data_IF_448917926533
#
_entry.id   IF_448917926533
#
_cell.length_a   1.000
_cell.length_b   1.000
_cell.length_c   1.000
_cell.angle_alpha   90.00
_cell.angle_beta   90.00
_cell.angle_gamma   90.00
#
_symmetry.space_group_name_H-M   'P 1'
#
loop_
_entity.id
_entity.type
_entity.pdbx_description
1 polymer ?
#
# COMPACT_ATOMS: atom_id res chain seq x y z
N UNK A 1 13.69 13.16 1.01
CA UNK A 1 13.21 14.43 0.31
C UNK A 1 11.43 14.15 0.36
N UNK A 2 10.53 14.90 0.50
CA UNK A 2 9.66 14.51 0.11
C UNK A 2 9.28 15.32 -1.20
N UNK A 3 8.74 14.57 -2.30
CA UNK A 3 8.10 14.79 -3.12
C UNK A 3 8.10 16.63 -3.86
N UNK A 4 8.73 17.25 -4.39
CA UNK A 4 7.76 18.59 -4.17
C UNK A 4 6.40 18.72 -4.86
N UNK A 5 5.45 19.26 -3.93
CA UNK A 5 4.41 19.42 -3.99
C UNK A 5 4.11 20.67 -4.87
N UNK A 6 3.72 20.21 -6.38
CA UNK A 6 3.33 21.41 -7.11
C UNK A 6 1.73 21.12 -7.04
N UNK A 7 1.29 22.75 -7.58
CA UNK A 7 0.10 22.30 -7.18
C UNK A 7 -1.09 21.22 -8.03
N UNK A 8 -0.49 21.05 -9.92
CA UNK A 8 -0.66 20.38 -10.36
C UNK A 8 -0.50 18.49 -9.97
N UNK A 9 -0.07 18.65 -9.25
CA UNK A 9 0.67 17.25 -9.22
C UNK A 9 -0.30 16.35 -8.41
N UNK A 10 -0.04 14.70 -8.46
CA UNK A 10 -0.55 14.58 -7.79
C UNK A 10 0.28 13.48 -6.68
N UNK A 11 0.32 13.34 -5.34
CA UNK A 11 0.54 12.56 -4.32
C UNK A 11 0.08 11.21 -4.15
N UNK A 12 1.19 10.19 -4.46
CA UNK A 12 0.62 9.03 -4.82
C UNK A 12 1.71 7.85 -3.58
N UNK A 13 0.62 7.41 -2.91
CA UNK A 13 0.96 6.40 -1.87
C UNK A 13 0.60 4.74 -2.42
N UNK A 14 2.36 4.04 -2.68
CA UNK A 14 2.00 2.24 -3.68
C UNK A 14 2.78 1.75 -2.25
N UNK A 15 2.47 0.15 -2.61
CA UNK A 15 3.63 -0.66 -1.89
C UNK A 15 4.42 -0.83 -2.09
N UNK A 16 5.25 -0.65 -1.26
CA UNK A 16 6.98 -1.27 -1.93
C UNK A 16 6.87 -2.21 -2.26
N UNK A 17 7.67 -2.74 -3.21
CA UNK A 17 7.42 -3.87 -4.07
C UNK A 17 8.68 -4.97 -3.85
N UNK A 18 9.79 -4.28 -3.71
CA UNK A 18 11.15 -4.61 -3.28
C UNK A 18 11.65 -5.58 -2.28
N UNK A 19 11.00 -6.10 -1.40
CA UNK A 19 10.73 -7.00 -0.41
C UNK A 19 10.38 -8.43 -1.34
N UNK A 20 9.12 -7.99 -1.82
CA UNK A 20 8.16 -9.34 -2.77
C UNK A 20 8.87 -9.75 -3.23
N UNK A 21 9.67 -8.58 -4.40
CA UNK A 21 10.79 -9.00 -5.70
C UNK A 21 11.61 -10.35 -5.31
N UNK A 22 12.56 -9.92 -4.13
CA UNK A 22 13.45 -10.44 -3.38
C UNK A 22 13.18 -11.48 -2.88
N UNK A 23 11.68 -11.91 -2.32
CA UNK A 23 11.28 -13.20 -1.76
C UNK A 23 11.03 -14.58 -3.01
N UNK A 24 9.91 -13.63 -3.96
CA UNK A 24 9.66 -14.08 -5.28
C UNK A 24 11.39 -14.98 -6.02
N UNK A 25 12.38 -14.20 -5.98
CA UNK A 25 13.56 -14.73 -6.38
C UNK A 25 14.36 -15.84 -5.79
N UNK A 26 14.33 -15.68 -4.55
CA UNK A 26 14.82 -16.69 -3.32
C UNK A 26 14.28 -17.91 -3.52
N UNK A 27 12.74 -18.28 -3.45
CA UNK A 27 12.16 -19.13 -3.96
C UNK A 27 12.16 -19.90 -4.46
N UNK A 28 12.35 -18.75 -5.84
CA UNK A 28 12.56 -19.11 -7.41
C UNK A 28 13.86 -20.06 -7.54
N UNK A 29 14.95 -19.71 -7.09
CA UNK A 29 16.04 -20.46 -6.37
C UNK A 29 16.20 -21.33 -6.10
N UNK A 30 15.18 -21.14 -4.90
CA UNK A 30 15.49 -22.85 -3.91
C UNK A 30 14.59 -23.86 -5.20
N UNK A 31 13.54 -23.68 -5.68
CA UNK A 31 12.93 -24.29 -6.76
C UNK A 31 13.48 -24.84 -7.77
N UNK A 32 14.40 -23.85 -8.30
CA UNK A 32 15.14 -24.22 -9.19
C UNK A 32 16.10 -25.20 -9.42
N UNK A 33 16.78 -24.96 -7.73
CA UNK A 33 17.61 -25.90 -7.14
C UNK A 33 16.68 -27.57 -7.27
N UNK A 34 16.40 -27.76 -6.51
CA UNK A 34 15.01 -28.81 -6.46
C UNK A 34 14.80 -29.48 -7.67
N UNK A 35 14.40 -28.50 -8.66
CA UNK A 35 13.79 -28.97 -9.64
C UNK A 35 15.15 -30.08 -10.65
N UNK A 36 16.74 -28.71 -10.28
CA UNK A 36 17.88 -29.65 -11.68
C UNK A 36 18.36 -30.57 -10.59
N UNK A 37 18.03 -30.65 -8.89
CA UNK A 37 18.40 -32.15 -8.30
C UNK A 37 17.81 -33.35 -8.71
N UNK A 38 16.45 -33.50 -9.01
CA UNK A 38 15.19 -34.14 -9.20
C UNK A 38 15.93 -34.42 -11.09
N UNK A 39 16.14 -33.57 -11.82
CA UNK A 39 16.07 -34.00 -13.27
C UNK A 39 17.79 -35.03 -13.53
N UNK A 40 18.49 -34.68 -12.91
CA UNK A 40 19.91 -34.71 -12.36
C UNK A 40 19.38 -36.46 -11.91
N UNK A 41 18.51 -36.84 -10.93
CA UNK A 41 18.55 -38.25 -10.59
C UNK A 41 17.91 -38.63 -11.46
N UNK A 42 17.25 -38.30 -12.12
CA UNK A 42 16.42 -38.88 -13.05
C UNK A 42 15.31 -39.29 -12.61
N UNK A 43 14.63 -38.75 -11.56
CA UNK A 43 13.39 -38.92 -10.37
C UNK A 43 13.40 -40.07 -10.01
N UNK A 44 14.50 -40.62 -9.77
CA UNK A 44 15.05 -41.88 -9.25
C UNK A 44 15.50 -41.64 -7.56
N UNK A 45 15.24 -42.10 -6.60
CA UNK A 45 15.57 -41.73 -5.17
C UNK A 45 15.17 -40.51 -4.43
N UNK A 46 14.78 -39.67 -5.57
CA UNK A 46 14.32 -38.40 -4.65
C UNK A 46 14.29 -37.95 -3.26
N UNK A 47 15.45 -37.53 -3.02
CA UNK A 47 15.68 -36.96 -1.24
C UNK A 47 14.44 -35.91 -1.42
N UNK A 48 13.92 -36.27 0.58
CA UNK A 48 13.38 -35.40 0.82
C UNK A 48 13.17 -34.18 1.09
N UNK A 49 14.55 -33.56 0.23
CA UNK A 49 14.79 -32.15 0.67
C UNK A 49 15.10 -31.36 -0.62
N UNK A 50 14.94 -31.93 -1.80
CA UNK A 50 14.44 -31.65 -3.62
C UNK A 50 13.04 -32.12 -3.77
N UNK A 51 12.45 -32.49 -3.10
CA UNK A 51 10.93 -32.71 -3.12
C UNK A 51 10.37 -31.25 -2.23
N UNK A 52 10.85 -30.65 -0.86
CA UNK A 52 10.70 -29.69 0.25
C UNK A 52 11.34 -28.64 -0.65
N UNK A 53 12.17 -28.28 -1.24
CA UNK A 53 12.84 -26.94 -2.52
C UNK A 53 11.81 -27.29 -3.67
N UNK A 54 11.38 -28.14 -4.28
CA UNK A 54 9.93 -27.84 -5.22
C UNK A 54 8.90 -27.45 -5.01
N UNK A 55 8.17 -27.66 -3.77
CA UNK A 55 7.50 -27.16 -3.23
C UNK A 55 7.65 -25.06 -3.14
N UNK A 56 9.08 -24.96 -3.38
CA UNK A 56 8.97 -23.50 -3.03
C UNK A 56 8.12 -22.71 -4.39
N UNK A 57 7.82 -23.48 -5.48
CA UNK A 57 7.12 -23.02 -6.31
C UNK A 57 6.22 -21.97 -6.17
N UNK A 58 5.23 -22.78 -4.93
CA UNK A 58 4.40 -21.93 -4.22
C UNK A 58 4.00 -20.38 -3.85
N UNK A 59 5.22 -20.43 -3.14
CA UNK A 59 5.00 -19.39 -2.48
C UNK A 59 5.91 -18.44 -2.80
N UNK A 60 7.25 -18.78 -3.98
CA UNK A 60 7.71 -17.90 -5.50
C UNK A 60 6.92 -17.38 -6.09
N UNK A 61 5.69 -18.08 -6.31
CA UNK A 61 4.54 -17.43 -7.40
C UNK A 61 3.44 -16.72 -6.36
N UNK A 62 2.87 -16.55 -5.08
CA UNK A 62 2.45 -15.53 -4.89
C UNK A 62 3.46 -14.46 -4.31
N UNK A 63 4.64 -14.68 -4.00
CA UNK A 63 5.56 -13.50 -3.31
C UNK A 63 5.42 -12.57 -5.28
N UNK A 64 5.67 -12.85 -6.51
CA UNK A 64 5.70 -12.78 -7.68
C UNK A 64 4.29 -11.93 -8.13
N UNK A 65 3.13 -13.02 -7.62
CA UNK A 65 2.01 -11.94 -7.94
C UNK A 65 1.51 -11.13 -6.76
N UNK A 66 2.23 -10.70 -5.73
CA UNK A 66 2.09 -9.99 -5.00
C UNK A 66 2.67 -8.37 -5.45
N UNK A 67 4.49 -8.87 -5.85
CA UNK A 67 4.86 -7.71 -6.47
C UNK A 67 4.27 -7.25 -7.67
N UNK A 68 3.47 -8.13 -8.42
CA UNK A 68 2.78 -7.41 -9.77
C UNK A 68 1.47 -6.65 -8.96
N UNK A 69 0.80 -6.91 -8.11
CA UNK A 69 0.03 -5.80 -7.94
C UNK A 69 0.26 -4.08 -7.91
N UNK A 70 -0.63 -3.49 -9.37
CA UNK A 70 -0.70 -2.17 -9.61
C UNK A 70 -0.87 -1.23 -8.57
N UNK A 71 -1.75 -1.67 -7.07
CA UNK A 71 -2.56 -1.48 -6.30
C UNK A 71 -2.09 -0.47 -5.48
N UNK A 72 -2.44 1.03 -5.91
CA UNK A 72 -2.78 2.30 -5.62
C UNK A 72 -3.35 2.60 -4.46
N UNK A 73 -2.66 2.70 -2.84
CA UNK A 73 -3.38 2.64 -1.57
C UNK A 73 -3.84 3.97 -1.28
N UNK A 74 -3.35 5.00 -1.72
CA UNK A 74 -3.78 6.32 -1.32
C UNK A 74 -3.20 7.47 -2.48
N UNK A 75 -4.40 8.08 -2.87
CA UNK A 75 -4.03 9.24 -4.47
C UNK A 75 -4.48 10.59 -3.71
N UNK A 76 -3.55 11.18 -3.14
CA UNK A 76 -4.11 13.12 -2.78
C UNK A 76 -4.11 13.75 -4.21
N UNK A 77 -4.60 14.59 -4.79
CA UNK A 77 -4.70 15.62 -5.57
C UNK A 77 -5.87 16.79 -5.40
N UNK A 78 -5.38 18.09 -6.96
CA UNK A 78 -7.08 18.88 -6.30
C UNK A 78 -8.29 18.70 -6.38
N UNK A 79 -8.68 17.06 -6.53
CA UNK A 79 -9.78 16.77 -7.00
C UNK A 79 -10.54 16.02 -5.18
N UNK A 80 -9.49 15.73 -4.65
CA UNK A 80 -9.86 15.21 -3.35
C UNK A 80 -8.99 13.73 -2.94
N UNK A 81 -9.58 12.90 -2.62
CA UNK A 81 -8.70 11.87 -1.73
C UNK A 81 -8.83 10.81 -1.90
N UNK A 82 -8.40 9.59 -2.74
CA UNK A 82 -8.36 8.44 -3.18
C UNK A 82 -8.07 7.36 -2.46
N UNK A 83 -8.53 6.17 -2.33
CA UNK A 83 -8.58 5.32 -1.45
C UNK A 83 -8.48 4.23 -3.01
N UNK A 84 -7.61 3.04 -2.97
CA UNK A 84 -7.55 1.89 -4.21
C UNK A 84 -8.44 2.52 -5.68
N UNK A 85 -8.01 3.93 -5.77
CA UNK A 85 -8.63 4.53 -7.06
C UNK A 85 -9.74 4.95 -7.23
N UNK A 86 -11.02 4.80 -6.08
CA UNK A 86 -12.25 5.23 -5.68
C UNK A 86 -11.99 6.41 -4.90
N UNK A 87 -12.58 7.26 -5.21
CA UNK A 87 -13.13 8.57 -4.64
C UNK A 87 -13.43 8.32 -3.49
N UNK A 88 -12.77 8.98 -1.66
CA UNK A 88 -13.23 8.69 -0.15
C UNK A 88 -13.87 10.14 -0.02
N UNK A 89 -13.49 11.60 -0.66
CA UNK A 89 -13.89 12.29 -0.46
C UNK A 89 -13.44 13.76 -1.47
N UNK A 90 -14.09 14.44 -1.70
CA UNK A 90 -13.91 15.32 -2.00
C UNK A 90 -13.18 16.63 -1.38
N UNK A 91 -12.48 17.97 -1.77
CA UNK A 91 -12.20 18.68 -0.25
C UNK A 91 -13.24 19.20 0.03
N UNK A 92 -13.89 19.55 -1.10
CA UNK A 92 -15.70 20.43 -0.35
C UNK A 92 -15.89 19.41 0.62
N UNK A 93 -16.37 18.48 0.37
CA UNK A 93 -16.80 17.41 1.98
C UNK A 93 -15.86 17.49 3.04
N UNK A 94 -14.75 17.53 2.76
CA UNK A 94 -13.68 17.44 3.89
C UNK A 94 -14.00 18.18 5.16
N UNK A 95 -14.00 17.17 6.36
CA UNK A 95 -14.41 18.37 7.68
C UNK A 95 -12.50 18.42 8.24
N UNK A 96 -12.15 17.25 8.46
CA UNK A 96 -11.25 16.67 8.96
C UNK A 96 -10.32 15.41 8.72
N UNK A 97 -9.15 15.79 8.76
CA UNK A 97 -8.03 14.47 8.72
C UNK A 97 -7.08 14.68 9.37
N UNK A 98 -6.96 13.21 10.51
CA UNK A 98 -5.60 12.86 11.11
C UNK A 98 -5.28 11.66 10.98
N UNK A 99 -4.05 11.44 11.58
CA UNK A 99 -3.58 10.24 11.37
C UNK A 99 -3.76 9.76 13.21
N UNK A 100 -3.85 8.74 13.03
CA UNK A 100 -4.55 8.09 14.66
C UNK A 100 -3.78 7.05 14.59
N UNK A 101 -3.10 5.94 16.18
CA UNK A 101 -2.91 4.74 15.75
C UNK A 101 -4.14 3.75 16.19
N UNK A 102 -4.19 2.49 15.66
CA UNK A 102 -5.04 1.72 16.63
C UNK A 102 -4.27 0.82 17.44
N UNK A 103 -4.17 1.36 18.81
CA UNK A 103 -4.08 0.17 19.79
C UNK A 103 -4.78 -1.53 19.73
N UNK A 104 -3.47 -2.12 19.27
CA UNK A 104 -3.80 -3.45 19.40
C UNK A 104 -3.28 -4.44 20.48
N UNK A 105 -3.85 -4.54 20.93
CA UNK A 105 -3.49 -4.99 22.69
C UNK A 105 -2.64 -6.41 22.45
N UNK A 106 -1.92 -7.06 21.05
CA UNK A 106 -1.06 -8.42 21.35
C UNK A 106 -0.23 -7.88 19.79
N UNK A 107 -0.19 -6.51 19.24
CA UNK A 107 0.57 -6.10 18.17
C UNK A 107 1.87 -5.51 18.26
N UNK A 108 2.90 -5.66 18.28
CA UNK A 108 4.02 -4.39 18.62
C UNK A 108 4.62 -3.67 17.15
N UNK A 109 3.47 -3.95 16.16
CA UNK A 109 3.28 -3.15 15.08
C UNK A 109 2.53 -2.06 15.07
N UNK A 110 3.22 -0.60 15.47
CA UNK A 110 2.56 0.32 14.89
C UNK A 110 1.50 0.23 13.76
N UNK A 111 0.25 0.44 14.33
CA UNK A 111 -0.61 0.60 13.20
C UNK A 111 -1.53 2.06 12.62
N UNK A 112 -0.77 2.69 12.30
CA UNK A 112 -1.21 4.12 11.96
C UNK A 112 -2.25 3.87 10.94
N UNK A 113 -3.40 4.66 11.11
CA UNK A 113 -4.64 4.65 10.28
C UNK A 113 -5.13 6.62 9.69
N UNK A 114 -5.05 6.80 8.42
CA UNK A 114 -5.54 8.32 8.09
C UNK A 114 -6.78 8.24 8.46
N UNK A 115 -7.39 8.99 9.16
CA UNK A 115 -8.90 9.23 9.73
C UNK A 115 -9.42 10.47 8.90
N UNK A 116 -10.24 10.24 7.71
CA UNK A 116 -10.88 11.01 7.13
C UNK A 116 -12.29 11.44 7.75
N UNK A 117 -13.03 12.64 8.23
CA UNK A 117 -13.78 12.94 8.66
C UNK A 117 -14.68 13.84 7.20
N UNK A 118 -15.69 13.67 6.83
CA UNK A 118 -16.52 14.12 6.00
C UNK A 118 -17.48 13.95 5.56
N UNK A 119 -18.98 14.86 4.99
CA UNK A 119 -19.64 15.12 4.58
C UNK A 119 -19.63 14.73 3.41
N UNK A 120 -21.09 13.71 2.87
CA UNK A 120 -21.26 13.56 1.28
C UNK A 120 -22.55 14.22 0.96
N UNK A 121 -23.76 13.90 0.76
CA UNK A 121 -25.01 14.41 0.35
C UNK A 121 -25.61 14.84 1.31
N UNK A 122 -26.03 14.65 2.54
CA UNK A 122 -26.62 15.19 3.62
C UNK A 122 -25.49 16.00 4.77
N UNK A 123 -25.49 17.02 4.98
CA UNK A 123 -24.76 17.83 5.72
C UNK A 123 -24.60 17.45 7.03
N UNK A 124 -25.92 17.27 7.72
CA UNK A 124 -26.59 17.13 8.72
C UNK A 124 -25.62 15.25 9.60
N UNK A 125 -25.10 14.77 8.40
CA UNK A 125 -23.99 13.35 8.26
C UNK A 125 -22.91 13.27 8.21
N UNK A 126 -21.95 13.29 9.21
CA UNK A 126 -20.66 13.25 9.15
C UNK A 126 -20.29 11.65 8.99
N UNK A 127 -19.43 11.06 7.94
CA UNK A 127 -18.71 10.01 7.99
C UNK A 127 -17.52 9.87 8.09
N UNK A 128 -17.17 8.93 8.85
CA UNK A 128 -15.57 8.47 9.24
C UNK A 128 -15.33 7.47 8.12
N UNK A 129 -14.22 7.71 7.70
CA UNK A 129 -13.41 6.39 7.08
C UNK A 129 -12.22 6.37 7.49
N UNK A 130 -11.64 5.11 7.94
CA UNK A 130 -9.91 5.00 8.10
C UNK A 130 -9.23 4.06 6.96
N UNK A 131 -7.98 4.59 6.70
CA UNK A 131 -7.47 4.20 5.62
C UNK A 131 -6.05 3.36 6.34
N UNK A 132 -5.91 2.45 6.36
CA UNK A 132 -4.59 1.90 6.93
C UNK A 132 -3.79 2.22 6.66
N UNK A 133 -2.29 3.07 7.11
CA UNK A 133 -1.33 3.30 7.05
C UNK A 133 -0.70 2.19 7.25
N UNK A 134 0.38 1.47 6.09
CA UNK A 134 1.03 0.55 6.05
C UNK A 134 2.41 0.59 6.12
N UNK A 135 3.46 0.24 7.28
CA UNK A 135 5.35 0.21 6.91
C UNK A 135 5.47 -0.17 5.66
N UNK A 136 4.90 -0.86 5.22
CA UNK A 136 5.14 -1.62 3.42
C UNK A 136 4.33 -0.16 2.46
N UNK A 137 4.51 0.97 2.96
CA UNK A 137 4.30 2.11 1.66
C UNK A 137 5.31 2.70 1.47
N UNK A 138 5.31 3.61 0.24
CA UNK A 138 6.76 4.19 -0.33
C UNK A 138 6.47 5.42 0.48
N UNK A 139 5.97 5.87 0.41
CA UNK A 139 6.07 7.26 1.47
C UNK A 139 5.79 7.14 3.38
N UNK A 140 6.41 8.16 3.63
CA UNK A 140 5.96 8.43 5.37
C UNK A 140 4.76 8.66 5.42
N UNK A 141 3.95 8.45 6.71
CA UNK A 141 2.70 8.99 7.14
C UNK A 141 2.53 10.40 6.79
N UNK A 142 3.56 11.03 7.82
CA UNK A 142 3.55 12.66 7.41
C UNK A 142 3.75 13.42 6.83
N UNK A 143 4.37 12.55 5.58
CA UNK A 143 4.24 13.06 4.05
C UNK A 143 2.99 13.18 3.54
N UNK A 144 2.23 11.51 3.98
CA UNK A 144 0.75 11.56 3.37
C UNK A 144 -0.28 12.58 3.94
N UNK A 145 0.15 12.99 5.48
CA UNK A 145 -0.76 14.35 6.03
C UNK A 145 -0.33 15.29 5.59
N UNK A 146 0.86 15.66 5.22
CA UNK A 146 1.65 16.50 4.69
C UNK A 146 0.75 17.28 3.33
N UNK A 147 0.75 16.31 2.80
CA UNK A 147 -0.03 16.04 1.23
C UNK A 147 -1.53 16.84 1.17
N UNK A 148 -2.03 15.86 2.53
CA UNK A 148 -3.82 16.49 2.70
C UNK A 148 -3.65 18.02 2.83
N UNK A 149 -2.56 18.38 3.32
CA UNK A 149 -2.74 19.24 4.27
C UNK A 149 -2.42 20.87 3.50
N UNK A 150 -1.45 20.21 2.53
CA UNK A 150 -0.94 21.34 1.29
C UNK A 150 -2.52 21.28 0.38
N UNK A 151 -3.54 20.24 -0.33
CA UNK A 151 -4.25 20.31 -1.44
C UNK A 151 -5.41 20.72 -0.97
N UNK A 152 -5.83 20.51 0.46
CA UNK A 152 -6.92 21.54 1.37
C UNK A 152 -6.77 22.78 1.71
N UNK A 153 -5.02 23.28 2.02
CA UNK A 153 -5.22 24.98 2.06
C UNK A 153 -5.02 25.14 0.82
N UNK A 154 -4.28 24.88 -0.65
CA UNK A 154 -5.22 25.34 -1.71
C UNK A 154 -6.26 25.59 -2.26
N UNK A 155 -7.15 24.05 -1.41
CA UNK A 155 -8.62 24.65 -2.10
C UNK A 155 -9.22 25.67 -1.08
N UNK A 156 -8.95 26.15 -0.37
CA UNK A 156 -9.55 27.13 0.91
C UNK A 156 -8.83 28.78 0.22
N UNK A 157 -8.12 28.53 -0.33
CA UNK A 157 -7.56 30.07 -0.87
C UNK A 157 -7.96 30.20 -2.19
N UNK A 158 -8.37 29.14 -3.07
CA UNK A 158 -8.96 29.43 -4.38
C UNK A 158 -10.51 30.03 -4.20
N UNK A 159 -10.74 31.27 -4.96
CA UNK A 159 -11.35 31.69 -4.64
C UNK A 159 -12.98 31.15 -5.61
N UNK A 160 -13.89 31.06 -4.70
CA UNK A 160 -15.05 29.73 -5.16
C UNK A 160 -15.87 30.68 -6.41
N UNK A 161 -15.58 29.96 -7.54
CA UNK A 161 -16.28 30.86 -8.62
C UNK A 161 -18.03 30.67 -8.54
#
# INVERSE_FOLDING_TARGET
MPPALTPDSQFIVKEEKWLNYIMAILFSALFLYGLIDAILLQFRNIDYQSIIFSLALIPAWLFFRKAQSKRVYIRVNRKGIYQDERLVTSWKGLLKATIGQKEKTITIKDNFMLILEFVKDDPKKGYRKMIPLTNTQNQAEEDVLAAVHYFWKLYRQQPIP
#
